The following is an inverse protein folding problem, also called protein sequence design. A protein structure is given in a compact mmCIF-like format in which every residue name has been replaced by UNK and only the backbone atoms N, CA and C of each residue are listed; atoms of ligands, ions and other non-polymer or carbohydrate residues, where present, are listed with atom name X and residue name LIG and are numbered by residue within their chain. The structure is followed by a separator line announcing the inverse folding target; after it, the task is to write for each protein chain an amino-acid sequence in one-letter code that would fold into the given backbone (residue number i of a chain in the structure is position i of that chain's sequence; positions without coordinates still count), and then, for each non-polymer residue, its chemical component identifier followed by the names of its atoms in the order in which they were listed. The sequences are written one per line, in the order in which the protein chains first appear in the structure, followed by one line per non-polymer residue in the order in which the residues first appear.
data_IF_928522366263
#
_entry.id   IF_928522366263
#
_cell.length_a   1.000
_cell.length_b   1.000
_cell.length_c   1.000
_cell.angle_alpha   90.00
_cell.angle_beta   90.00
_cell.angle_gamma   90.00
#
_symmetry.space_group_name_H-M   'P 1'
#
loop_
_entity.id
_entity.type
_entity.pdbx_description
1 polymer ?
#
# COMPACT_ATOMS: atom_id res chain seq x y z
N UNK A 1 -8.57 23.80 -4.13
CA UNK A 1 -9.54 23.01 -3.20
C UNK A 1 -9.78 21.72 -4.00
N UNK A 2 -8.68 20.88 -4.02
CA UNK A 2 -8.70 19.17 -4.63
C UNK A 2 -10.13 18.61 -3.92
N UNK A 3 -11.05 18.28 -4.63
CA UNK A 3 -12.14 17.49 -4.25
C UNK A 3 -11.44 16.08 -3.75
N UNK A 4 -11.77 15.63 -2.23
CA UNK A 4 -11.29 14.11 -1.82
C UNK A 4 -11.91 12.70 -3.03
N UNK A 5 -10.72 12.90 -3.36
CA UNK A 5 -10.46 11.75 -4.67
C UNK A 5 -10.99 10.76 -3.82
N UNK A 6 -12.09 9.58 -4.71
CA UNK A 6 -13.13 8.75 -4.49
C UNK A 6 -11.83 7.91 -4.04
N UNK A 7 -12.23 7.16 -2.78
CA UNK A 7 -10.97 5.71 -3.23
C UNK A 7 -11.67 4.58 -1.89
N UNK A 8 -11.58 3.49 -2.46
CA UNK A 8 -11.88 2.01 -1.55
C UNK A 8 -10.26 2.01 -0.82
N UNK A 9 -10.78 1.74 0.80
CA UNK A 9 -9.48 1.58 1.87
C UNK A 9 -9.56 -0.55 1.81
N UNK A 10 -8.37 -0.59 1.77
CA UNK A 10 -8.25 -2.15 2.30
C UNK A 10 -7.44 -1.87 3.14
N UNK A 11 -7.74 -3.23 3.96
CA UNK A 11 -6.53 -3.80 5.25
C UNK A 11 -5.74 -4.56 4.80
N UNK A 12 -4.26 -4.82 4.98
CA UNK A 12 -3.02 -5.94 4.76
C UNK A 12 -2.77 -6.19 6.20
N UNK A 13 -3.32 -7.36 6.86
CA UNK A 13 -2.43 -7.60 8.11
C UNK A 13 -1.15 -8.03 7.96
N UNK A 14 -0.36 -8.05 8.89
CA UNK A 14 0.88 -8.31 9.16
C UNK A 14 0.52 -9.35 10.10
N UNK A 15 0.53 -10.21 9.54
CA UNK A 15 0.74 -11.73 10.51
C UNK A 15 2.10 -12.10 10.88
N UNK A 16 2.29 -12.60 12.40
CA UNK A 16 3.58 -12.90 13.01
C UNK A 16 4.14 -11.90 13.69
N UNK A 17 3.28 -11.34 14.71
CA UNK A 17 3.64 -9.98 15.50
C UNK A 17 5.39 -10.09 15.92
N UNK A 18 5.67 -11.56 16.31
CA UNK A 18 7.08 -11.97 16.48
C UNK A 18 7.75 -11.58 15.36
N UNK A 19 7.62 -11.11 14.01
CA UNK A 19 8.78 -11.24 12.12
C UNK A 19 8.35 -9.67 12.13
N UNK A 20 7.23 -9.19 12.69
CA UNK A 20 7.11 -8.12 12.09
C UNK A 20 6.33 -7.11 12.79
N UNK A 21 6.44 -7.36 14.38
CA UNK A 21 6.37 -6.18 15.43
C UNK A 21 7.28 -4.96 15.18
N UNK A 22 7.86 -4.78 14.31
CA UNK A 22 9.20 -4.06 13.39
C UNK A 22 9.24 -3.66 12.54
N UNK A 23 8.07 -4.00 11.75
CA UNK A 23 7.67 -3.55 10.34
C UNK A 23 7.59 -2.03 10.09
N UNK A 24 8.56 -1.61 9.68
CA UNK A 24 8.48 0.27 9.85
C UNK A 24 8.06 0.77 7.80
N UNK A 25 7.00 0.80 7.43
CA UNK A 25 6.77 0.94 6.19
C UNK A 25 7.79 1.94 5.52
N UNK A 26 8.61 3.63 6.38
CA UNK A 26 9.43 4.02 5.86
C UNK A 26 10.67 3.71 5.65
N UNK A 27 11.33 2.70 6.98
CA UNK A 27 12.17 2.04 6.28
C UNK A 27 12.51 1.53 5.29
N UNK A 28 11.42 0.76 4.68
CA UNK A 28 11.06 -0.58 3.79
C UNK A 28 11.07 0.39 2.86
N UNK A 29 10.72 1.54 2.01
CA UNK A 29 10.56 2.25 1.41
C UNK A 29 11.99 2.87 1.14
N UNK A 30 12.48 3.50 1.77
CA UNK A 30 13.29 4.33 1.73
C UNK A 30 14.65 3.47 1.30
N UNK A 31 14.88 2.39 2.26
CA UNK A 31 15.99 1.58 1.87
C UNK A 31 16.55 0.40 0.65
N UNK A 32 14.89 0.54 0.11
CA UNK A 32 14.74 -0.19 -1.04
C UNK A 32 14.66 0.71 -2.39
N UNK A 33 14.39 2.06 -2.12
CA UNK A 33 13.85 2.96 -2.72
C UNK A 33 13.37 3.35 -3.79
N UNK A 34 11.81 2.71 -3.22
CA UNK A 34 10.54 2.10 -3.83
C UNK A 34 9.84 3.55 -4.78
N UNK A 35 10.47 4.63 -4.47
CA UNK A 35 9.75 5.82 -4.53
C UNK A 35 10.92 5.94 -6.27
N UNK A 36 11.94 5.95 -6.47
CA UNK A 36 13.18 6.10 -7.32
C UNK A 36 12.10 5.92 -8.86
N UNK A 37 11.36 5.50 -9.10
CA UNK A 37 11.14 5.49 -10.26
C UNK A 37 9.71 6.06 -10.56
N UNK A 38 9.21 7.15 -11.28
CA UNK A 38 7.97 7.73 -11.50
C UNK A 38 6.99 7.00 -12.40
N UNK A 39 6.23 6.68 -11.98
CA UNK A 39 5.04 7.66 -10.86
C UNK A 39 4.76 7.29 -9.75
N UNK A 40 6.09 6.41 -8.66
CA UNK A 40 6.46 5.91 -7.68
C UNK A 40 6.71 7.15 -6.86
N UNK A 41 5.90 7.38 -5.60
CA UNK A 41 5.86 8.69 -5.00
C UNK A 41 6.41 8.34 -3.06
N UNK A 42 7.09 8.62 -2.51
CA UNK A 42 6.96 8.80 -1.31
C UNK A 42 6.87 10.05 -0.54
N UNK A 43 6.07 10.19 0.03
CA UNK A 43 5.22 11.48 1.03
C UNK A 43 6.05 11.43 2.67
N UNK A 44 7.24 12.04 2.90
CA UNK A 44 7.65 11.68 4.02
C UNK A 44 7.09 12.17 5.43
N UNK A 45 5.94 13.10 4.61
CA UNK A 45 5.04 13.53 5.72
C UNK A 45 4.13 13.35 6.22
N UNK A 46 3.32 12.51 5.35
CA UNK A 46 2.55 11.22 5.53
C UNK A 46 3.00 9.90 5.49
N UNK A 47 4.07 9.69 5.90
CA UNK A 47 4.41 8.38 5.46
C UNK A 47 3.89 7.61 4.38
N UNK A 48 3.75 7.90 3.25
CA UNK A 48 2.74 7.28 2.15
C UNK A 48 3.46 7.21 0.68
N UNK A 49 3.42 5.56 0.90
CA UNK A 49 3.84 5.33 -0.51
C UNK A 49 2.86 5.37 -1.55
N UNK A 50 3.01 6.19 -2.47
CA UNK A 50 1.88 6.58 -3.69
C UNK A 50 2.34 5.50 -4.95
N UNK A 51 2.00 4.47 -5.78
CA UNK A 51 2.28 4.11 -6.98
C UNK A 51 0.93 2.94 -7.42
N UNK A 52 1.38 3.14 -9.22
CA UNK A 52 0.66 1.83 -9.36
C UNK A 52 0.77 0.76 -9.06
N UNK A 53 -0.40 -0.07 -9.14
CA UNK A 53 -0.64 -1.48 -9.01
C UNK A 53 -1.31 -2.34 -9.83
N UNK A 54 -0.71 -3.07 -10.25
CA UNK A 54 -1.22 -4.31 -11.61
C UNK A 54 -2.14 -4.74 -10.97
N UNK A 55 -4.35 -5.01 -11.46
CA UNK A 55 -5.59 -5.55 -11.09
C UNK A 55 -5.12 -7.26 -11.38
N UNK A 56 -6.29 -7.56 -11.09
CA UNK A 56 -6.27 -8.66 -11.34
C UNK A 56 -6.35 -9.44 -12.79
N UNK A 57 -6.05 -8.72 -13.76
CA UNK A 57 -6.59 -8.44 -15.15
C UNK A 57 -5.28 -8.41 -15.71
N UNK A 58 -4.11 -8.36 -14.90
CA UNK A 58 -2.54 -8.12 -14.90
C UNK A 58 -2.37 -7.07 -15.86
N UNK A 59 -3.52 -6.02 -16.71
CA UNK A 59 -2.98 -5.47 -18.06
C UNK A 59 -3.04 -3.90 -17.30
N UNK A 60 -4.62 -3.53 -16.44
CA UNK A 60 -4.63 -2.52 -15.89
C UNK A 60 -4.01 -2.21 -14.80
N UNK A 61 -3.70 -1.00 -14.17
CA UNK A 61 -3.27 -0.88 -12.73
C UNK A 61 -4.24 0.80 -12.34
N UNK A 62 -4.04 0.46 -10.78
CA UNK A 62 -4.87 1.09 -10.43
C UNK A 62 -4.06 1.88 -9.32
N UNK A 63 -3.82 2.92 -9.21
CA UNK A 63 -2.96 4.11 -8.21
C UNK A 63 -3.73 3.66 -6.76
N UNK A 64 -2.54 3.67 -5.89
CA UNK A 64 -2.56 3.04 -4.94
C UNK A 64 -1.74 4.10 -4.04
N UNK A 65 -2.32 4.20 -2.78
CA UNK A 65 -1.46 4.79 -1.41
C UNK A 65 -1.56 4.14 -0.39
N UNK A 66 -0.26 3.78 0.27
CA UNK A 66 0.17 3.03 1.10
C UNK A 66 0.78 3.86 2.38
N UNK A 67 0.24 3.19 3.74
CA UNK A 67 0.13 4.05 4.88
C UNK A 67 0.62 3.04 6.03
N UNK A 68 1.36 3.11 7.18
CA UNK A 68 0.89 2.46 7.88
C UNK A 68 0.70 3.35 9.60
N UNK A 69 -0.73 2.58 9.63
CA UNK A 69 -1.30 3.64 11.19
C UNK A 69 -0.39 3.61 11.93
N UNK A 70 -0.11 5.15 12.78
CA UNK A 70 0.96 4.93 13.89
C UNK A 70 -0.21 4.99 15.07
N UNK A 71 -0.67 3.55 15.08
CA UNK A 71 -1.52 3.33 16.44
C UNK A 71 -0.21 2.24 17.38
N UNK A 72 -0.60 1.94 18.69
CA UNK A 72 -0.31 1.21 19.36
C UNK A 72 0.12 -0.60 19.42
N UNK A 73 -0.67 -0.88 18.02
CA UNK A 73 -0.84 -1.83 17.74
C UNK A 73 -0.15 -2.27 16.41
N UNK A 74 0.33 -0.95 15.35
CA UNK A 74 0.80 -1.34 14.24
C UNK A 74 0.91 -2.69 13.79
N UNK A 75 -0.25 -3.13 13.40
CA UNK A 75 -0.72 -4.61 13.21
C UNK A 75 -1.19 -4.93 11.62
N UNK A 76 -1.42 -3.38 10.93
CA UNK A 76 -1.90 -3.82 9.73
C UNK A 76 -1.47 -2.45 8.60
N UNK A 77 -1.19 -2.63 7.10
CA UNK A 77 -0.95 -1.32 6.54
C UNK A 77 -2.51 -0.80 5.73
N UNK A 78 -2.58 0.29 5.60
CA UNK A 78 -3.63 1.14 5.13
C UNK A 78 -3.11 1.24 3.22
N UNK A 79 -4.05 0.15 2.60
CA UNK A 79 -4.01 0.66 0.82
C UNK A 79 -5.13 1.37 0.54
N UNK A 80 -5.38 2.68 0.13
CA UNK A 80 -6.07 2.85 -0.55
C UNK A 80 -5.78 3.26 -2.16
N UNK A 81 -7.12 2.83 -2.76
CA UNK A 81 -7.17 2.58 -3.84
C UNK A 81 -8.11 3.50 -4.30
N UNK A 82 -7.11 4.41 -5.67
CA UNK A 82 -8.16 5.76 -5.96
C UNK A 82 -8.86 5.61 -7.38
N UNK A 83 -9.42 6.61 -6.79
CA UNK A 83 -10.74 6.89 -8.15
C UNK A 83 -11.58 5.48 -8.72
N UNK A 84 -11.70 4.84 -7.77
CA UNK A 84 -13.01 3.54 -7.89
C UNK A 84 -13.55 3.89 -6.25
N UNK A 85 -15.27 3.45 -7.34
CA UNK A 85 -16.44 3.27 -5.72
C UNK A 85 -16.11 1.93 -4.89
N UNK A 86 -15.80 0.82 -5.93
CA UNK A 86 -15.84 -0.42 -5.65
C UNK A 86 -14.63 -1.25 -6.31
N UNK A 87 -14.32 -2.21 -5.18
CA UNK A 87 -12.51 -3.19 -5.99
C UNK A 87 -13.78 -4.71 -6.00
N UNK A 88 -12.93 -5.30 -7.17
CA UNK A 88 -13.75 -6.84 -6.90
C UNK A 88 -13.13 -7.42 -5.89
N UNK A 89 -13.30 -8.71 -5.18
CA UNK A 89 -12.38 -9.39 -4.94
C UNK A 89 -11.26 -9.58 -5.23
N UNK A 90 -11.19 -10.25 -6.73
CA UNK A 90 -10.15 -10.69 -7.11
C UNK A 90 -9.00 -9.42 -7.18
N UNK A 91 -9.35 -8.50 -7.49
CA UNK A 91 -8.04 -7.01 -7.75
C UNK A 91 -7.58 -6.70 -6.01
N UNK A 92 -8.69 -6.86 -5.14
CA UNK A 92 -8.44 -7.51 -3.92
C UNK A 92 -7.29 -7.28 -3.58
N UNK A 93 -7.23 -8.85 -4.30
CA UNK A 93 -6.19 -9.76 -3.70
C UNK A 93 -5.20 -9.64 -4.38
N UNK A 94 -5.50 -9.46 -5.86
CA UNK A 94 -4.06 -9.21 -6.67
C UNK A 94 -2.98 -7.66 -6.07
N UNK A 95 -3.76 -6.77 -5.61
CA UNK A 95 -3.38 -5.91 -5.00
C UNK A 95 -2.79 -6.10 -3.86
N UNK A 96 -3.24 -6.45 -2.61
CA UNK A 96 -2.36 -7.02 -1.70
C UNK A 96 -1.82 -8.17 -1.61
N UNK A 97 -1.52 -9.35 -2.50
CA UNK A 97 -0.75 -9.93 -2.96
C UNK A 97 0.77 -9.38 -3.37
N UNK A 98 0.54 -7.99 -4.31
CA UNK A 98 1.17 -7.25 -4.92
C UNK A 98 2.11 -6.29 -3.50
N UNK A 99 1.64 -6.05 -2.62
CA UNK A 99 2.04 -5.21 -1.48
C UNK A 99 2.96 -5.99 -0.11
N UNK A 100 2.13 -7.17 -0.26
CA UNK A 100 2.86 -8.00 0.33
C UNK A 100 3.88 -8.97 -0.10
N UNK A 101 4.30 -9.17 -1.31
CA UNK A 101 5.74 -9.06 -2.29
C UNK A 101 6.43 -8.15 -2.28
N UNK A 102 6.12 -6.87 -2.45
CA UNK A 102 6.79 -5.68 -3.17
C UNK A 102 7.43 -5.33 -1.54
N UNK A 103 6.53 -5.62 -0.23
CA UNK A 103 7.31 -5.21 1.19
C UNK A 103 8.11 -6.29 1.89
N UNK A 104 8.17 -7.42 1.10
CA UNK A 104 8.76 -8.55 1.47
C UNK A 104 8.10 -9.35 2.77
N UNK A 105 6.74 -9.22 2.99
CA UNK A 105 5.88 -9.46 4.03
C UNK A 105 5.69 -11.02 4.66
N UNK A 106 6.24 -11.99 3.42
CA UNK A 106 6.46 -13.31 3.49
C UNK A 106 7.38 -13.89 3.54
#
# INVERSE_FOLDING_TARGET
MEEPSKYVLLRLKLENANKYCLFNLEKAVCNHGFFMMAPNAWCPLNKCLTRPLRIADHSTSSLVSITQPQTQSCDFLNVKVHGVDSVSVADKDAILDQVTRMLRLS
#
